data_IF_566561966506
#
_entry.id   IF_566561966506
#
_cell.length_a   1.000
_cell.length_b   1.000
_cell.length_c   1.000
_cell.angle_alpha   90.00
_cell.angle_beta   90.00
_cell.angle_gamma   90.00
#
_symmetry.space_group_name_H-M   'P 1'
#
loop_
_entity.id
_entity.type
_entity.pdbx_description
1 polymer ?
#
# COMPACT_ATOMS: atom_id res chain seq x y z
N UNK A 1 -31.93 26.66 -26.85
CA UNK A 1 -33.02 27.13 -28.04
C UNK A 1 -33.97 27.61 -27.05
N UNK A 2 -34.31 29.04 -26.93
CA UNK A 2 -35.44 29.58 -26.56
C UNK A 2 -36.61 29.83 -27.67
N UNK A 3 -37.79 29.72 -27.40
CA UNK A 3 -39.11 30.12 -27.90
C UNK A 3 -39.52 31.40 -27.61
N UNK A 4 -39.93 32.27 -28.60
CA UNK A 4 -40.28 33.85 -28.05
C UNK A 4 -42.14 33.45 -27.66
N UNK A 5 -42.01 34.07 -26.44
CA UNK A 5 -43.22 33.75 -25.62
C UNK A 5 -44.05 34.75 -25.59
N UNK A 6 -45.09 34.63 -25.89
CA UNK A 6 -46.25 36.27 -25.02
C UNK A 6 -45.81 36.68 -23.73
N UNK A 7 -46.83 37.84 -23.48
CA UNK A 7 -46.54 38.38 -22.28
C UNK A 7 -47.20 37.58 -20.87
N UNK A 8 -48.16 36.88 -21.10
CA UNK A 8 -47.57 36.01 -20.12
C UNK A 8 -46.90 34.14 -20.14
N UNK A 9 -45.88 34.49 -20.90
CA UNK A 9 -44.93 33.33 -21.06
C UNK A 9 -45.19 32.10 -21.56
N UNK A 10 -46.38 31.96 -22.34
CA UNK A 10 -46.37 30.77 -23.00
C UNK A 10 -46.54 31.38 -24.68
N UNK A 11 -46.64 30.12 -25.35
CA UNK A 11 -46.37 30.07 -27.04
C UNK A 11 -47.58 30.50 -27.46
N UNK A 12 -47.33 31.53 -28.21
CA UNK A 12 -48.87 31.76 -29.31
C UNK A 12 -49.14 30.61 -29.70
N UNK A 13 -50.73 29.95 -29.81
CA UNK A 13 -51.27 29.22 -30.80
C UNK A 13 -51.75 29.73 -32.25
N UNK A 14 -51.75 30.67 -32.43
CA UNK A 14 -52.45 30.66 -33.67
C UNK A 14 -51.02 31.79 -34.29
N UNK A 15 -50.09 31.75 -33.76
CA UNK A 15 -48.81 32.20 -34.98
C UNK A 15 -47.63 30.63 -34.84
N UNK A 16 -46.74 30.73 -36.25
CA UNK A 16 -45.97 29.68 -35.99
C UNK A 16 -44.35 30.17 -34.75
N UNK A 17 -44.26 29.32 -34.45
CA UNK A 17 -43.01 29.31 -33.14
C UNK A 17 -42.23 30.20 -33.82
N UNK A 18 -41.60 31.34 -33.02
CA UNK A 18 -40.29 32.08 -33.63
C UNK A 18 -39.29 31.82 -32.69
N UNK A 19 -38.42 31.40 -32.77
CA UNK A 19 -37.29 31.39 -32.26
C UNK A 19 -36.66 33.08 -31.71
N UNK A 20 -37.07 32.89 -29.88
CA UNK A 20 -36.10 34.07 -29.84
C UNK A 20 -34.50 34.17 -29.41
N UNK A 21 -34.12 33.38 -29.57
CA UNK A 21 -32.86 33.50 -28.84
C UNK A 21 -32.22 31.82 -28.90
N UNK A 22 -31.01 31.94 -29.28
CA UNK A 22 -30.16 30.95 -29.43
C UNK A 22 -28.97 31.41 -28.74
N UNK A 23 -28.44 30.37 -27.47
CA UNK A 23 -27.39 30.41 -26.74
C UNK A 23 -26.17 29.45 -27.57
N UNK A 24 -25.20 29.56 -28.08
CA UNK A 24 -24.60 28.70 -29.34
C UNK A 24 -23.47 27.79 -27.57
N UNK A 25 -23.99 26.70 -27.45
CA UNK A 25 -23.04 25.95 -26.20
C UNK A 25 -22.57 25.01 -27.24
N UNK A 26 -20.89 25.36 -27.19
CA UNK A 26 -19.83 24.56 -27.73
C UNK A 26 -19.68 23.13 -27.23
N UNK A 27 -19.74 22.19 -27.68
CA UNK A 27 -19.48 21.19 -26.84
C UNK A 27 -18.45 20.09 -27.85
N UNK A 28 -17.47 19.60 -27.64
CA UNK A 28 -16.49 19.11 -27.99
C UNK A 28 -16.91 17.69 -28.00
N UNK A 29 -17.21 16.85 -29.46
CA UNK A 29 -17.61 16.04 -29.52
C UNK A 29 -16.68 15.35 -30.09
N UNK A 30 -16.78 13.32 -30.36
CA UNK A 30 -16.08 13.21 -31.43
C UNK A 30 -16.30 12.30 -32.62
N UNK A 31 -16.27 12.37 -33.72
CA UNK A 31 -16.64 11.85 -34.87
C UNK A 31 -16.32 10.38 -35.13
N UNK A 32 -17.25 9.33 -35.80
CA UNK A 32 -17.26 8.22 -35.59
C UNK A 32 -17.99 7.91 -37.03
N UNK A 33 -17.13 6.97 -37.71
CA UNK A 33 -17.82 6.14 -39.03
C UNK A 33 -18.37 5.28 -38.90
N UNK A 34 -19.37 5.55 -38.81
CA UNK A 34 -20.16 3.73 -38.93
C UNK A 34 -20.44 3.86 -40.51
N UNK A 35 -20.13 2.12 -41.12
CA UNK A 35 -21.04 2.11 -42.48
C UNK A 35 -20.33 3.28 -43.42
N UNK A 36 -21.58 4.15 -43.54
CA UNK A 36 -21.17 5.16 -45.13
C UNK A 36 -21.95 6.42 -44.42
N UNK A 37 -21.60 6.19 -43.20
CA UNK A 37 -22.79 7.38 -42.42
C UNK A 37 -21.73 8.34 -40.92
N UNK A 38 -22.06 9.27 -40.69
CA UNK A 38 -20.72 10.04 -39.37
C UNK A 38 -21.62 10.02 -38.19
N UNK A 39 -21.73 9.90 -36.69
CA UNK A 39 -21.64 9.96 -35.70
C UNK A 39 -21.50 10.58 -34.81
N UNK A 40 -21.76 11.40 -34.08
CA UNK A 40 -20.94 12.58 -33.03
C UNK A 40 -21.29 11.32 -31.71
N UNK A 41 -20.33 11.59 -31.31
CA UNK A 41 -20.51 10.97 -29.86
C UNK A 41 -19.49 11.38 -28.76
N UNK A 42 -20.13 11.57 -27.55
CA UNK A 42 -19.39 11.98 -26.01
C UNK A 42 -18.02 11.49 -26.01
N UNK A 43 -18.06 9.99 -25.71
CA UNK A 43 -16.36 9.84 -25.91
C UNK A 43 -16.33 8.91 -26.77
N UNK A 44 -15.16 8.74 -27.33
CA UNK A 44 -14.77 8.10 -28.49
C UNK A 44 -15.18 6.67 -28.05
N UNK A 45 -15.91 5.75 -28.60
CA UNK A 45 -16.13 4.47 -28.73
C UNK A 45 -14.95 3.65 -29.21
N UNK A 46 -14.22 3.05 -28.36
CA UNK A 46 -13.17 2.57 -28.72
C UNK A 46 -13.53 1.13 -29.74
N UNK A 47 -13.26 1.22 -30.79
CA UNK A 47 -13.80 0.17 -32.27
C UNK A 47 -14.21 -1.15 -31.38
N UNK A 48 -15.65 -1.66 -31.72
CA UNK A 48 -16.24 -2.93 -31.43
C UNK A 48 -14.90 -4.28 -31.48
N UNK A 49 -13.90 -4.26 -31.76
CA UNK A 49 -12.68 -4.56 -31.59
C UNK A 49 -11.61 -4.73 -30.59
N UNK A 50 -11.59 -3.18 -30.06
CA UNK A 50 -10.21 -2.98 -28.98
C UNK A 50 -10.70 -3.42 -27.82
N UNK A 51 -10.68 -4.99 -27.78
CA UNK A 51 -10.32 -5.66 -26.56
C UNK A 51 -8.92 -5.82 -26.46
N UNK A 52 -8.28 -4.92 -25.76
CA UNK A 52 -6.75 -5.41 -25.35
C UNK A 52 -6.96 -6.34 -24.62
N UNK A 53 -6.42 -7.65 -24.52
CA UNK A 53 -6.36 -8.78 -23.96
C UNK A 53 -6.05 -8.14 -22.79
N UNK A 54 -6.58 -8.79 -21.67
CA UNK A 54 -5.93 -8.69 -20.54
C UNK A 54 -4.96 -9.51 -20.13
N UNK A 55 -3.58 -9.29 -20.24
CA UNK A 55 -2.65 -10.43 -20.80
C UNK A 55 -2.76 -10.39 -18.67
N UNK A 56 -2.48 -11.95 -18.73
CA UNK A 56 -2.95 -12.75 -17.43
C UNK A 56 -1.57 -13.07 -17.57
N UNK A 57 -0.23 -12.74 -17.08
CA UNK A 57 1.22 -13.20 -16.53
C UNK A 57 1.08 -14.00 -15.45
N UNK A 58 1.24 -15.38 -15.85
CA UNK A 58 1.37 -16.31 -15.03
C UNK A 58 2.90 -16.53 -14.60
N UNK A 59 3.05 -16.76 -13.89
CA UNK A 59 4.42 -17.52 -13.14
C UNK A 59 4.40 -19.11 -12.80
N UNK A 60 5.71 -19.55 -13.05
CA UNK A 60 5.63 -20.87 -12.04
C UNK A 60 6.57 -20.97 -11.02
N UNK A 61 5.43 -21.69 -9.91
CA UNK A 61 6.09 -21.73 -8.27
C UNK A 61 5.94 -23.01 -7.92
N UNK A 62 7.07 -23.37 -6.71
CA UNK A 62 6.67 -24.59 -5.93
C UNK A 62 7.66 -25.62 -6.50
N UNK A 63 8.64 -24.88 -7.09
CA UNK A 63 9.89 -26.05 -7.19
C UNK A 63 10.31 -26.56 -5.85
N UNK A 64 10.83 -28.18 -5.81
CA UNK A 64 11.54 -28.10 -4.58
C UNK A 64 12.93 -28.37 -4.58
N UNK A 65 13.82 -27.79 -3.69
CA UNK A 65 14.79 -27.77 -3.36
C UNK A 65 15.35 -27.90 -2.11
N UNK A 66 16.61 -28.48 -1.85
CA UNK A 66 16.95 -28.97 -0.88
C UNK A 66 18.45 -28.43 -0.93
N UNK A 67 18.96 -27.68 0.90
CA UNK A 67 19.60 -27.12 1.21
C UNK A 67 20.09 -27.04 2.41
N UNK A 68 21.27 -27.23 2.71
CA UNK A 68 21.99 -27.79 3.92
C UNK A 68 22.01 -26.23 4.57
N UNK A 69 21.71 -26.33 5.82
CA UNK A 69 21.82 -24.54 6.85
C UNK A 69 21.93 -25.10 7.97
N UNK A 70 23.38 -24.43 8.50
CA UNK A 70 24.04 -24.18 9.69
C UNK A 70 23.07 -22.73 10.27
N UNK A 71 22.82 -23.68 11.72
CA UNK A 71 22.01 -22.93 12.77
C UNK A 71 22.71 -22.00 13.70
N UNK A 72 22.90 -21.12 14.63
CA UNK A 72 23.04 -20.78 15.86
C UNK A 72 21.83 -20.78 16.75
N UNK A 73 22.47 -21.48 18.00
CA UNK A 73 21.29 -21.86 18.91
C UNK A 73 21.32 -20.71 19.34
N UNK A 74 20.03 -20.22 20.01
CA UNK A 74 19.52 -18.66 20.29
C UNK A 74 18.64 -19.34 21.98
N UNK A 75 19.38 -18.78 23.39
CA UNK A 75 18.82 -18.68 24.67
C UNK A 75 17.63 -18.34 24.56
N UNK A 76 16.80 -19.40 24.99
CA UNK A 76 15.03 -18.77 25.41
C UNK A 76 15.19 -18.26 26.60
N UNK A 77 15.96 -18.44 27.92
CA UNK A 77 15.83 -17.73 29.08
C UNK A 77 16.44 -16.45 28.64
N UNK A 78 17.60 -16.09 27.32
CA UNK A 78 17.60 -14.88 27.33
C UNK A 78 16.85 -13.92 26.82
N UNK A 79 16.11 -14.51 25.72
CA UNK A 79 14.60 -13.96 25.13
C UNK A 79 13.67 -13.41 26.34
N UNK A 80 13.26 -14.41 27.22
CA UNK A 80 12.50 -14.83 28.07
C UNK A 80 12.84 -12.92 29.11
N UNK A 81 14.26 -13.05 30.22
CA UNK A 81 14.93 -12.35 30.39
C UNK A 81 14.96 -10.47 29.84
N UNK A 82 14.75 -10.35 28.38
CA UNK A 82 14.98 -9.37 27.59
C UNK A 82 13.58 -8.70 27.86
N UNK A 83 12.31 -9.26 27.87
CA UNK A 83 11.20 -9.58 27.60
C UNK A 83 11.13 -9.14 29.18
N UNK A 84 11.25 -9.72 30.42
CA UNK A 84 10.51 -9.47 31.80
C UNK A 84 11.38 -8.39 31.90
N UNK A 85 12.72 -8.25 31.36
CA UNK A 85 13.23 -6.25 31.71
C UNK A 85 12.59 -5.21 30.83
N UNK A 86 12.24 -5.47 29.24
CA UNK A 86 12.20 -4.30 28.56
C UNK A 86 10.41 -4.09 28.28
N UNK A 87 9.81 -5.47 29.08
CA UNK A 87 8.40 -5.41 28.63
C UNK A 87 8.06 -5.98 27.07
N UNK A 88 6.82 -6.13 26.32
CA UNK A 88 6.20 -6.11 25.10
C UNK A 88 5.83 -5.21 23.82
N UNK A 89 6.82 -4.00 24.35
CA UNK A 89 6.48 -2.74 23.24
C UNK A 89 7.72 -3.12 22.72
N UNK A 90 7.62 -2.42 21.43
CA UNK A 90 8.62 -2.29 19.99
C UNK A 90 9.32 -1.10 21.05
N UNK A 91 11.13 -1.37 20.83
CA UNK A 91 11.64 0.18 21.45
C UNK A 91 11.52 0.75 20.11
N UNK A 92 11.57 0.64 18.99
CA UNK A 92 11.90 1.24 17.75
C UNK A 92 10.56 2.60 17.35
N UNK A 93 9.00 1.82 17.34
CA UNK A 93 8.09 2.59 17.53
C UNK A 93 7.08 2.53 18.26
N UNK A 94 7.41 2.30 19.50
CA UNK A 94 6.39 2.10 20.67
C UNK A 94 5.41 1.68 20.63
N UNK A 95 4.67 0.60 19.89
CA UNK A 95 3.74 -0.15 19.76
C UNK A 95 3.94 -1.75 20.13
N UNK A 96 2.88 -1.67 20.82
CA UNK A 96 2.48 -3.37 21.15
C UNK A 96 1.65 -4.26 19.73
N UNK A 97 1.71 -5.37 19.91
CA UNK A 97 1.35 -5.83 18.97
C UNK A 97 -0.28 -6.67 19.68
N UNK A 98 -0.24 -6.39 21.06
CA UNK A 98 -1.27 -6.90 21.82
C UNK A 98 -2.56 -5.67 21.80
N UNK A 99 -2.11 -4.45 21.70
CA UNK A 99 -2.96 -3.13 21.41
C UNK A 99 -3.75 -3.12 20.02
N UNK A 100 -2.82 -4.19 18.69
CA UNK A 100 -3.56 -3.72 17.55
C UNK A 100 -4.29 -5.74 17.34
N UNK A 101 -4.35 -6.58 17.79
CA UNK A 101 -4.65 -8.21 17.46
C UNK A 101 -4.80 -8.73 19.29
N UNK A 102 -4.71 -7.93 19.91
CA UNK A 102 -5.77 -8.51 21.18
C UNK A 102 -4.31 -9.45 21.90
N UNK A 103 -5.28 -10.56 22.51
CA UNK A 103 -4.56 -11.90 23.19
C UNK A 103 -3.38 -12.36 22.15
N UNK A 104 -3.91 -12.22 20.87
CA UNK A 104 -3.27 -13.11 19.97
C UNK A 104 -1.63 -12.57 19.58
N UNK A 105 -1.78 -11.33 19.75
CA UNK A 105 -0.42 -10.17 20.15
C UNK A 105 0.53 -10.31 20.81
N UNK A 106 0.03 -10.45 22.29
CA UNK A 106 0.88 -10.39 22.96
C UNK A 106 2.09 -11.12 23.07
N UNK A 107 2.38 -12.08 22.69
CA UNK A 107 3.54 -12.80 22.68
C UNK A 107 4.31 -12.63 20.93
N UNK A 108 3.48 -11.53 20.31
CA UNK A 108 4.28 -11.52 18.96
C UNK A 108 5.42 -10.09 18.70
N UNK A 109 6.35 -10.58 19.74
CA UNK A 109 7.82 -9.92 19.43
C UNK A 109 8.96 -10.32 19.19
N UNK A 110 9.79 -9.97 18.90
CA UNK A 110 10.98 -10.31 18.31
C UNK A 110 11.88 -9.52 19.02
N UNK A 111 13.15 -10.60 19.44
CA UNK A 111 14.28 -10.15 20.38
C UNK A 111 15.52 -10.03 19.64
N UNK A 112 16.14 -8.61 18.85
CA UNK A 112 17.10 -8.74 18.11
C UNK A 112 18.22 -8.09 19.01
N UNK A 113 19.20 -9.03 18.28
CA UNK A 113 20.28 -8.64 19.12
C UNK A 113 21.23 -7.06 18.98
N UNK A 114 22.07 -6.29 19.39
CA UNK A 114 22.15 -5.08 19.22
C UNK A 114 24.09 -5.40 18.32
N UNK A 115 24.55 -6.54 18.70
CA UNK A 115 25.66 -6.99 18.44
C UNK A 115 25.66 -8.33 17.52
N UNK A 116 25.98 -8.25 16.42
CA UNK A 116 24.98 -9.36 15.06
C UNK A 116 25.74 -10.64 15.31
N UNK A 117 24.77 -11.95 16.32
CA UNK A 117 25.33 -13.02 15.93
C UNK A 117 25.93 -13.76 14.91
N UNK A 118 25.82 -12.89 13.31
CA UNK A 118 26.27 -13.28 12.40
C UNK A 118 27.91 -12.59 12.17
N UNK A 119 28.44 -11.86 13.17
CA UNK A 119 29.55 -11.38 13.19
C UNK A 119 30.32 -11.88 14.06
N UNK A 120 29.70 -12.67 15.54
CA UNK A 120 30.15 -13.54 15.98
C UNK A 120 31.26 -14.91 15.47
N UNK A 121 32.47 -15.00 16.07
CA UNK A 121 32.57 -16.46 15.88
C UNK A 121 33.02 -17.18 17.04
N UNK A 122 31.63 -17.75 17.39
CA UNK A 122 31.60 -18.92 18.05
C UNK A 122 30.44 -18.81 19.74
N UNK A 123 30.81 -19.43 20.52
CA UNK A 123 29.42 -19.38 21.82
C UNK A 123 30.13 -17.64 22.51
N UNK A 124 29.41 -16.89 22.95
CA UNK A 124 29.80 -15.80 23.69
C UNK A 124 28.39 -15.07 24.92
N UNK A 125 29.03 -14.60 25.51
CA UNK A 125 27.88 -14.18 27.00
C UNK A 125 27.04 -13.17 26.22
N UNK A 126 25.55 -13.14 26.56
CA UNK A 126 24.68 -11.93 26.05
C UNK A 126 24.40 -11.93 27.53
N UNK A 127 24.18 -9.89 27.76
CA UNK A 127 23.41 -8.97 28.74
C UNK A 127 22.17 -9.59 27.84
N UNK A 128 20.96 -9.62 28.47
CA UNK A 128 19.68 -9.09 28.24
C UNK A 128 19.27 -8.20 28.44
N UNK A 129 19.92 -7.14 29.04
CA UNK A 129 19.39 -6.27 29.36
C UNK A 129 20.03 -4.90 28.27
N UNK A 130 21.60 -5.59 28.08
CA UNK A 130 22.22 -4.19 27.17
C UNK A 130 22.55 -4.43 25.50
N UNK A 131 22.15 -6.04 25.64
CA UNK A 131 22.61 -6.69 23.91
C UNK A 131 21.65 -6.97 23.44
N UNK A 132 20.09 -6.69 23.89
CA UNK A 132 19.21 -7.18 23.44
C UNK A 132 18.08 -6.85 23.40
N UNK A 133 16.78 -6.46 22.46
CA UNK A 133 15.78 -5.09 22.84
C UNK A 133 14.83 -5.85 21.66
N UNK A 134 13.55 -5.61 22.74
CA UNK A 134 12.29 -6.36 21.84
C UNK A 134 11.97 -5.56 21.03
N UNK A 135 11.83 -5.79 19.73
CA UNK A 135 11.37 -4.54 17.92
C UNK A 135 10.12 -5.38 17.46
N UNK A 136 9.55 -4.99 17.13
CA UNK A 136 8.27 -5.61 16.47
C UNK A 136 8.42 -6.00 15.18
N UNK A 137 7.82 -7.86 14.62
CA UNK A 137 8.22 -7.92 13.33
C UNK A 137 8.68 -7.02 12.18
N UNK A 138 7.78 -5.99 12.21
CA UNK A 138 7.95 -4.95 10.83
C UNK A 138 9.35 -4.10 11.30
N UNK A 139 9.54 -3.61 12.81
CA UNK A 139 10.74 -3.09 13.08
C UNK A 139 12.20 -4.07 12.80
N UNK A 140 11.58 -5.43 12.85
CA UNK A 140 13.03 -6.46 13.04
C UNK A 140 13.05 -6.17 11.67
N UNK A 141 12.30 -6.50 10.56
CA UNK A 141 12.62 -6.69 9.35
C UNK A 141 13.51 -5.44 8.53
N UNK A 142 12.43 -4.32 9.05
CA UNK A 142 13.02 -2.87 8.58
C UNK A 142 15.14 -3.34 8.74
N UNK A 143 15.09 -3.53 10.08
CA UNK A 143 16.69 -2.94 10.62
C UNK A 143 17.84 -4.02 9.85
N UNK A 144 17.31 -5.82 9.30
CA UNK A 144 18.00 -6.43 8.47
C UNK A 144 17.43 -6.13 7.19
N UNK A 145 17.05 -5.64 6.29
CA UNK A 145 16.88 -5.04 5.19
C UNK A 145 18.56 -4.49 4.29
N UNK A 146 19.62 -4.71 5.21
CA UNK A 146 20.69 -4.00 4.84
C UNK A 146 21.94 -4.94 5.44
N UNK A 147 22.80 -5.39 5.09
CA UNK A 147 23.95 -5.61 5.55
C UNK A 147 25.00 -4.47 5.65
N UNK A 148 25.74 -4.41 6.52
CA UNK A 148 25.51 -4.78 8.10
C UNK A 148 24.16 -4.10 8.57
N UNK A 149 23.29 -4.64 9.66
CA UNK A 149 21.91 -4.40 9.88
C UNK A 149 21.79 -3.09 10.48
N UNK A 150 20.75 -2.08 10.14
CA UNK A 150 20.70 -0.89 10.23
C UNK A 150 20.47 -0.77 12.02
N UNK A 151 20.74 0.31 12.22
CA UNK A 151 20.72 1.40 14.08
C UNK A 151 19.40 1.11 14.10
N UNK A 152 19.00 1.11 15.40
CA UNK A 152 17.57 1.16 15.65
C UNK A 152 17.42 2.69 15.84
N UNK A 153 18.64 3.50 15.83
CA UNK A 153 18.04 4.98 15.78
C UNK A 153 17.97 5.51 14.34
N UNK A 154 18.14 4.88 13.46
CA UNK A 154 18.48 5.04 11.65
C UNK A 154 16.97 4.77 11.15
N UNK A 155 16.55 3.67 11.72
CA UNK A 155 14.85 3.18 12.12
C UNK A 155 14.57 3.80 12.43
N UNK A 156 14.23 4.34 13.69
CA UNK A 156 13.71 5.67 14.21
C UNK A 156 13.27 7.04 13.09
N UNK A 157 14.69 7.23 12.98
CA UNK A 157 14.60 8.32 11.67
C UNK A 157 13.98 8.94 10.87
N UNK A 158 13.80 7.23 10.13
CA UNK A 158 13.22 6.97 9.07
C UNK A 158 11.30 6.73 9.80
N UNK A 159 11.53 6.53 10.88
CA UNK A 159 9.74 6.71 10.94
C UNK A 159 8.69 8.24 11.27
N UNK A 160 9.96 8.85 11.99
CA UNK A 160 9.43 10.04 11.83
C UNK A 160 9.65 11.56 10.97
N UNK A 161 10.46 11.01 9.94
CA UNK A 161 9.82 11.59 8.71
C UNK A 161 8.85 11.28 7.91
N UNK A 162 7.74 10.76 8.48
CA UNK A 162 6.38 10.12 7.93
C UNK A 162 5.33 10.79 8.91
N UNK A 163 5.75 11.82 9.88
CA UNK A 163 4.39 12.31 10.28
C UNK A 163 4.34 13.99 10.10
#
# INVERSE_FOLDING_TARGET
MFAKVDEHGKIPEDEPVKIDRFEPILQRKFLVELGKEWYSVETPIPPANSYEPLIVQTFEEGEQSMLLSKRVERSAAARKRCLDIHGHQCLVCNKSMSDRYGEMGEDVIDVHHLNELSQTNGKYLVDPETDLVPVCPNCHRMIHTQQPALSLEAVRKILTKLC
#
